data_IF_761173871577
#
_entry.id   IF_761173871577
#
_cell.length_a   1.000
_cell.length_b   1.000
_cell.length_c   1.000
_cell.angle_alpha   90.00
_cell.angle_beta   90.00
_cell.angle_gamma   90.00
#
_symmetry.space_group_name_H-M   'P 1'
#
loop_
_entity.id
_entity.type
_entity.pdbx_description
1 polymer ?
#
# COMPACT_ATOMS: atom_id res chain seq x y z
N UNK A 1 -75.29 17.04 -36.72
CA UNK A 1 -73.83 16.39 -37.37
C UNK A 1 -72.80 16.32 -35.66
N UNK A 2 -72.64 14.59 -35.64
CA UNK A 2 -72.46 14.74 -34.51
C UNK A 2 -70.73 14.33 -34.67
N UNK A 3 -69.91 14.46 -34.50
CA UNK A 3 -68.19 14.21 -34.66
C UNK A 3 -67.70 13.45 -33.14
N UNK A 4 -67.58 11.76 -33.89
CA UNK A 4 -67.32 11.43 -32.67
C UNK A 4 -65.34 11.48 -32.24
N UNK A 5 -65.21 11.69 -31.55
CA UNK A 5 -63.92 11.68 -30.99
C UNK A 5 -63.68 10.39 -30.61
N UNK A 6 -62.52 9.61 -31.29
CA UNK A 6 -62.15 8.51 -31.10
C UNK A 6 -60.62 8.64 -29.65
N UNK A 7 -61.06 8.43 -28.38
CA UNK A 7 -59.48 8.33 -28.10
C UNK A 7 -58.64 6.96 -27.86
N UNK A 8 -57.72 7.26 -28.85
CA UNK A 8 -56.49 5.82 -28.54
C UNK A 8 -55.87 5.91 -27.31
N UNK A 9 -56.50 5.54 -26.34
CA UNK A 9 -55.27 4.83 -25.18
C UNK A 9 -53.77 3.64 -25.60
N UNK A 10 -52.60 4.97 -25.77
CA UNK A 10 -51.74 4.06 -26.04
C UNK A 10 -51.49 3.24 -24.00
N UNK A 11 -50.86 1.85 -24.22
CA UNK A 11 -50.57 1.49 -22.92
C UNK A 11 -49.00 1.00 -23.37
N UNK A 12 -48.17 1.88 -22.65
CA UNK A 12 -46.70 1.93 -22.85
C UNK A 12 -47.04 0.49 -21.42
N UNK A 13 -46.38 -0.54 -22.20
CA UNK A 13 -45.90 -1.98 -21.74
C UNK A 13 -44.69 -1.29 -21.18
N UNK A 14 -44.47 -1.19 -19.72
CA UNK A 14 -43.12 -0.71 -19.11
C UNK A 14 -42.44 -2.18 -19.16
N UNK A 15 -41.37 -3.01 -20.18
CA UNK A 15 -40.75 -4.28 -19.50
C UNK A 15 -39.56 -3.94 -18.25
N UNK A 16 -40.41 -4.50 -17.45
CA UNK A 16 -38.88 -4.20 -16.40
C UNK A 16 -37.96 -5.40 -16.79
N UNK A 17 -37.01 -5.12 -17.53
CA UNK A 17 -35.85 -5.86 -17.49
C UNK A 17 -35.05 -6.52 -16.18
N UNK A 18 -35.29 -7.61 -15.73
CA UNK A 18 -34.93 -7.90 -14.54
C UNK A 18 -33.38 -8.36 -15.25
N UNK A 19 -32.57 -7.61 -14.81
CA UNK A 19 -31.03 -8.13 -14.98
C UNK A 19 -31.02 -8.58 -13.74
N UNK A 20 -30.25 -10.30 -13.80
CA UNK A 20 -29.69 -11.41 -13.27
C UNK A 20 -28.97 -10.49 -11.83
N UNK A 21 -28.40 -10.66 -11.01
CA UNK A 21 -27.36 -9.92 -10.38
C UNK A 21 -26.00 -9.97 -10.89
N UNK A 22 -25.36 -9.76 -11.45
CA UNK A 22 -24.00 -9.94 -11.76
C UNK A 22 -23.47 -10.51 -10.29
N UNK A 23 -22.95 -12.19 -10.35
CA UNK A 23 -22.02 -12.60 -9.81
C UNK A 23 -20.80 -11.75 -10.40
N UNK A 24 -20.38 -11.24 -8.94
CA UNK A 24 -18.73 -11.06 -9.65
C UNK A 24 -18.24 -12.77 -8.72
N UNK A 25 -17.84 -13.44 -10.17
CA UNK A 25 -16.94 -14.20 -10.47
C UNK A 25 -15.40 -13.45 -9.71
N UNK A 26 -14.93 -13.24 -8.30
CA UNK A 26 -13.95 -13.15 -8.26
C UNK A 26 -12.87 -13.85 -9.24
N UNK A 27 -11.90 -12.70 -9.61
CA UNK A 27 -11.00 -12.96 -10.33
C UNK A 27 -10.52 -14.03 -9.92
N UNK A 28 -9.93 -15.33 -10.48
CA UNK A 28 -9.35 -16.28 -10.37
C UNK A 28 -7.79 -15.60 -10.05
N UNK A 29 -7.54 -15.09 -9.70
CA UNK A 29 -5.80 -14.87 -8.87
C UNK A 29 -5.35 -16.27 -9.00
N UNK A 30 -4.01 -16.33 -9.71
CA UNK A 30 -3.43 -17.29 -9.75
C UNK A 30 -3.37 -17.82 -8.50
N UNK A 31 -4.22 -19.69 -8.42
CA UNK A 31 -3.98 -20.06 -6.83
C UNK A 31 -2.69 -20.41 -6.20
N UNK A 32 -1.76 -20.70 -6.74
CA UNK A 32 -0.24 -20.92 -6.36
C UNK A 32 0.63 -20.25 -6.01
N UNK A 33 0.28 -18.72 -6.28
CA UNK A 33 1.58 -17.57 -6.22
C UNK A 33 1.93 -17.60 -4.81
N UNK A 34 3.07 -17.73 -4.24
CA UNK A 34 3.21 -16.99 -2.95
C UNK A 34 3.77 -15.66 -2.22
N UNK A 35 2.94 -14.69 -1.66
CA UNK A 35 3.55 -13.74 -1.31
C UNK A 35 3.48 -13.60 0.25
N UNK A 36 4.15 -11.83 0.36
CA UNK A 36 3.89 -12.23 1.50
C UNK A 36 3.02 -11.34 2.53
N UNK A 37 2.22 -10.95 3.84
CA UNK A 37 1.46 -9.36 3.99
C UNK A 37 2.48 -9.57 5.25
N UNK A 38 3.06 -8.37 5.58
CA UNK A 38 3.43 -7.59 6.90
C UNK A 38 2.78 -6.80 7.48
N UNK A 39 2.51 -7.06 8.66
CA UNK A 39 1.40 -6.00 9.85
C UNK A 39 2.15 -5.72 11.04
N UNK A 40 2.41 -3.87 10.59
CA UNK A 40 3.35 -3.56 11.27
C UNK A 40 2.88 -3.08 12.65
N UNK A 41 1.49 -3.14 13.12
CA UNK A 41 0.96 -2.82 14.42
C UNK A 41 0.82 -4.28 14.61
N UNK A 42 0.37 -5.16 14.31
CA UNK A 42 0.35 -6.78 15.31
C UNK A 42 1.53 -7.56 15.19
N UNK A 43 3.02 -6.54 14.54
CA UNK A 43 4.60 -7.40 14.55
C UNK A 43 4.25 -8.82 13.95
N UNK A 44 3.69 -8.86 13.27
CA UNK A 44 3.62 -9.92 12.30
C UNK A 44 3.96 -10.38 10.88
N UNK A 45 4.62 -10.89 10.36
CA UNK A 45 4.28 -11.37 9.11
C UNK A 45 4.02 -12.56 9.24
N UNK A 46 2.77 -12.88 7.92
CA UNK A 46 2.67 -14.25 6.96
C UNK A 46 2.80 -14.41 6.00
N UNK A 47 3.25 -15.56 5.33
CA UNK A 47 3.69 -16.22 4.70
C UNK A 47 2.36 -16.68 3.92
N UNK A 48 1.80 -16.59 2.27
CA UNK A 48 0.82 -16.80 2.13
C UNK A 48 0.96 -17.80 0.96
N UNK A 49 0.05 -18.65 0.36
CA UNK A 49 0.02 -19.35 -1.02
C UNK A 49 -1.59 -18.87 -1.45
N UNK A 50 -1.57 -18.35 -2.57
CA UNK A 50 -3.46 -17.59 -2.88
C UNK A 50 -3.75 -16.89 -1.61
N UNK A 51 -5.14 -17.64 -0.74
CA UNK A 51 -5.78 -16.95 0.11
C UNK A 51 -5.44 -18.08 1.71
N UNK A 52 -4.43 -19.07 1.07
CA UNK A 52 -3.76 -19.61 2.74
C UNK A 52 -2.35 -19.51 3.49
N UNK A 53 -2.81 -19.57 4.48
CA UNK A 53 -1.52 -18.91 5.50
C UNK A 53 -0.65 -20.27 5.78
N UNK A 54 0.69 -20.31 5.34
CA UNK A 54 1.22 -21.17 5.29
C UNK A 54 2.22 -21.14 6.48
N UNK A 55 2.62 -19.85 6.87
CA UNK A 55 3.12 -19.53 8.16
C UNK A 55 3.12 -18.36 8.64
N UNK A 56 3.06 -17.72 10.09
CA UNK A 56 3.22 -16.76 10.52
C UNK A 56 4.03 -16.72 11.61
N UNK A 57 5.38 -15.75 11.85
CA UNK A 57 6.45 -15.29 12.15
C UNK A 57 6.44 -13.99 13.01
N UNK A 58 6.76 -13.53 14.08
CA UNK A 58 6.68 -12.36 15.07
C UNK A 58 8.15 -11.59 14.19
N UNK A 59 7.70 -10.34 14.11
CA UNK A 59 8.83 -9.62 13.66
C UNK A 59 9.09 -8.58 14.61
N UNK A 60 10.05 -7.67 14.46
CA UNK A 60 10.58 -6.75 14.95
C UNK A 60 10.47 -5.57 13.55
N UNK A 61 10.05 -4.57 14.04
CA UNK A 61 10.01 -3.16 12.98
C UNK A 61 10.46 -2.16 13.15
N UNK A 62 10.60 -0.97 12.48
CA UNK A 62 11.72 0.13 12.09
C UNK A 62 10.85 1.08 13.74
N UNK A 63 12.24 1.61 14.20
CA UNK A 63 11.87 2.57 15.53
C UNK A 63 11.09 3.85 14.76
N UNK A 64 10.66 4.73 15.56
CA UNK A 64 9.58 6.22 15.43
C UNK A 64 10.42 6.90 14.35
N UNK A 65 11.66 7.11 14.39
CA UNK A 65 12.63 7.61 13.82
C UNK A 65 12.75 6.74 12.60
N UNK A 66 13.22 6.20 12.30
CA UNK A 66 13.41 5.48 10.83
C UNK A 66 12.33 4.05 11.04
N UNK A 67 10.43 4.60 10.44
CA UNK A 67 9.85 4.12 10.27
C UNK A 67 10.03 2.66 9.08
N UNK A 68 9.57 1.65 9.52
CA UNK A 68 9.44 0.60 8.05
C UNK A 68 8.47 1.03 6.90
N UNK A 69 8.73 0.84 5.81
CA UNK A 69 8.19 1.39 4.60
C UNK A 69 6.35 0.75 4.78
N UNK A 70 5.42 1.29 4.13
CA UNK A 70 4.26 1.03 4.05
C UNK A 70 3.99 1.05 2.27
N UNK A 71 3.34 -0.49 2.25
CA UNK A 71 2.47 -0.25 0.47
C UNK A 71 3.19 -1.38 0.05
N UNK A 72 3.11 -1.75 -1.47
CA UNK A 72 3.00 -2.99 -2.02
C UNK A 72 4.51 -3.09 -2.88
N UNK A 73 5.35 -4.19 -2.09
CA UNK A 73 7.09 -4.05 -2.97
C UNK A 73 7.16 -6.00 -3.36
N UNK A 74 8.26 -6.04 -3.52
CA UNK A 74 8.80 -7.39 -3.86
C UNK A 74 10.16 -7.38 -3.66
N UNK A 75 10.71 -9.21 -3.59
CA UNK A 75 11.87 -9.24 -3.45
C UNK A 75 12.59 -9.15 -4.60
N UNK A 76 13.09 -8.46 -4.44
CA UNK A 76 14.71 -8.14 -5.50
C UNK A 76 16.03 -8.51 -5.51
N UNK A 77 16.15 -8.71 -3.89
CA UNK A 77 17.27 -9.59 -3.97
C UNK A 77 17.56 -10.75 -2.40
N UNK A 78 17.73 -11.78 -3.17
CA UNK A 78 18.09 -12.99 -2.30
C UNK A 78 19.85 -13.06 -2.00
N UNK A 79 20.36 -12.85 -0.46
CA UNK A 79 21.66 -12.89 0.20
C UNK A 79 21.52 -14.03 1.47
N UNK A 80 22.58 -14.68 1.18
CA UNK A 80 23.46 -15.11 2.16
C UNK A 80 24.38 -14.97 2.91
N UNK A 81 24.53 -14.10 4.51
CA UNK A 81 25.17 -13.42 4.97
C UNK A 81 25.53 -14.21 6.12
N UNK A 82 26.80 -13.94 6.75
CA UNK A 82 27.78 -14.18 8.06
C UNK A 82 27.58 -13.30 9.07
N UNK A 83 26.99 -12.21 8.42
CA UNK A 83 26.78 -11.11 9.54
C UNK A 83 26.24 -11.09 10.68
N UNK A 84 26.71 -10.45 11.70
CA UNK A 84 25.81 -10.24 13.15
C UNK A 84 24.51 -10.18 13.17
N UNK A 85 24.69 -8.60 12.23
CA UNK A 85 23.21 -7.71 12.43
C UNK A 85 22.16 -8.30 11.77
N UNK A 86 22.67 -8.94 10.73
CA UNK A 86 21.80 -9.24 9.54
C UNK A 86 20.96 -11.23 9.62
N UNK A 87 21.41 -11.44 10.78
CA UNK A 87 21.57 -13.27 10.84
C UNK A 87 22.49 -13.85 9.28
N UNK A 88 21.67 -14.81 9.10
CA UNK A 88 22.13 -15.71 7.63
C UNK A 88 21.22 -15.75 6.96
N UNK A 89 20.21 -14.76 6.90
CA UNK A 89 19.54 -14.49 5.23
C UNK A 89 19.21 -13.14 5.55
N UNK A 90 18.94 -12.57 4.25
CA UNK A 90 18.60 -11.20 3.83
C UNK A 90 17.51 -11.52 2.60
N UNK A 91 16.77 -10.70 2.60
CA UNK A 91 15.79 -10.48 1.42
C UNK A 91 15.43 -8.89 1.52
N UNK A 92 16.09 -8.59 0.19
CA UNK A 92 15.89 -7.31 -0.03
C UNK A 92 14.55 -6.82 -0.20
N UNK A 93 13.80 -5.95 -0.67
CA UNK A 93 13.00 -5.30 -0.91
C UNK A 93 13.16 -3.60 -1.97
N UNK A 94 12.12 -4.07 -2.92
CA UNK A 94 12.30 -2.77 -4.40
C UNK A 94 11.50 -1.92 -3.66
N UNK A 95 12.09 -1.25 -2.37
CA UNK A 95 11.12 0.18 -2.08
C UNK A 95 12.14 1.36 -2.84
N UNK A 96 11.56 2.35 -3.22
CA UNK A 96 12.47 3.07 -4.34
C UNK A 96 13.05 4.42 -3.68
N UNK A 97 12.86 4.22 -2.27
CA UNK A 97 13.73 5.40 -0.99
C UNK A 97 14.10 4.92 -0.32
N UNK A 98 14.97 4.00 -0.21
CA UNK A 98 16.06 3.17 0.67
C UNK A 98 15.70 1.80 0.32
N UNK A 99 17.03 1.32 1.38
CA UNK A 99 17.40 0.33 1.39
C UNK A 99 16.94 -0.77 2.50
N UNK A 100 15.73 -1.73 2.29
CA UNK A 100 15.14 -2.43 2.73
C UNK A 100 15.06 -3.47 3.01
N UNK A 101 14.86 -4.42 4.27
CA UNK A 101 14.58 -5.72 3.64
C UNK A 101 13.91 -6.65 4.81
N UNK A 102 13.90 -7.98 4.75
CA UNK A 102 13.79 -9.29 5.67
C UNK A 102 14.44 -9.76 6.12
N UNK A 103 15.06 -9.78 7.08
CA UNK A 103 16.17 -10.95 7.56
C UNK A 103 15.69 -11.39 8.99
N UNK A 104 17.10 -12.24 9.29
CA UNK A 104 17.40 -12.57 10.76
C UNK A 104 17.61 -11.67 11.75
N UNK A 105 18.02 -11.81 12.70
CA UNK A 105 18.75 -10.98 13.67
C UNK A 105 19.40 -11.87 14.91
N UNK A 106 20.40 -11.36 15.52
CA UNK A 106 20.85 -11.39 16.49
C UNK A 106 20.53 -11.48 17.84
N UNK A 107 19.59 -10.58 17.84
CA UNK A 107 19.24 -9.91 18.31
C UNK A 107 17.85 -10.34 18.55
N UNK A 108 17.21 -11.54 19.24
CA UNK A 108 16.03 -12.16 19.12
C UNK A 108 15.16 -11.79 20.57
N UNK A 109 15.57 -10.90 21.62
CA UNK A 109 14.63 -10.16 22.34
C UNK A 109 14.18 -8.43 21.99
N UNK A 110 14.46 -8.27 20.45
CA UNK A 110 13.93 -7.14 19.78
C UNK A 110 13.03 -7.56 19.39
N UNK A 111 12.19 -8.76 19.17
CA UNK A 111 11.21 -9.27 18.13
C UNK A 111 10.16 -9.07 19.23
N UNK A 112 8.74 -8.28 18.39
CA UNK A 112 7.47 -7.80 18.96
C UNK A 112 8.02 -6.36 19.00
N UNK A 113 9.30 -5.46 19.19
CA UNK A 113 9.67 -4.34 19.20
C UNK A 113 9.89 -3.47 18.21
N UNK A 114 9.92 -2.11 17.88
CA UNK A 114 10.30 -0.89 17.47
C UNK A 114 11.78 -1.02 16.93
N UNK A 115 12.68 -1.59 16.73
CA UNK A 115 14.30 -1.77 17.16
C UNK A 115 14.94 -1.95 15.55
N UNK A 116 14.71 -1.50 14.63
CA UNK A 116 14.72 -1.80 13.55
C UNK A 116 15.68 -0.26 13.38
N UNK A 117 16.09 -0.21 12.23
CA UNK A 117 16.43 1.20 11.11
C UNK A 117 15.42 1.37 10.15
N UNK A 118 14.01 0.42 10.17
CA UNK A 118 13.26 0.24 8.57
C UNK A 118 13.20 -1.23 8.55
N UNK A 119 14.01 -1.96 8.05
CA UNK A 119 13.89 -3.56 8.36
C UNK A 119 12.61 -4.17 8.84
N UNK A 120 12.72 -5.24 8.22
CA UNK A 120 11.58 -6.67 9.15
C UNK A 120 12.71 -7.26 9.69
N UNK A 121 12.94 -7.54 11.23
CA UNK A 121 13.84 -8.59 11.81
C UNK A 121 13.02 -9.85 11.95
N UNK A 122 13.35 -10.75 11.66
CA UNK A 122 13.10 -12.07 12.25
C UNK A 122 13.86 -13.48 13.05
N UNK A 123 13.71 -14.06 14.09
CA UNK A 123 14.56 -14.95 14.50
C UNK A 123 15.54 -15.52 13.33
N UNK A 124 16.46 -16.17 13.49
CA UNK A 124 17.34 -16.52 12.32
C UNK A 124 16.86 -17.64 11.30
N UNK A 125 16.04 -19.04 12.29
CA UNK A 125 15.18 -19.90 11.83
C UNK A 125 13.86 -19.28 11.03
N UNK A 126 13.22 -18.42 11.50
CA UNK A 126 12.12 -18.04 10.95
C UNK A 126 12.03 -17.34 9.59
N UNK A 127 13.92 -16.76 9.41
CA UNK A 127 14.48 -15.98 8.79
C UNK A 127 14.87 -16.86 6.98
N UNK A 128 15.40 -18.31 7.71
CA UNK A 128 15.82 -19.25 6.91
C UNK A 128 15.04 -20.20 6.36
N UNK A 129 13.86 -20.49 6.96
CA UNK A 129 12.16 -20.97 6.95
C UNK A 129 12.01 -20.35 5.53
N UNK A 130 11.57 -19.14 6.08
CA UNK A 130 10.94 -17.99 5.30
C UNK A 130 11.96 -18.04 3.37
N UNK A 131 13.18 -17.76 3.60
CA UNK A 131 14.34 -17.75 2.62
C UNK A 131 14.26 -18.96 1.95
N UNK A 132 13.83 -20.09 2.11
CA UNK A 132 13.68 -21.67 1.48
C UNK A 132 12.60 -21.95 0.43
N UNK A 133 11.38 -20.69 0.99
CA UNK A 133 10.52 -20.65 0.77
C UNK A 133 9.78 -19.80 -0.78
N UNK A 134 10.91 -18.94 -0.31
CA UNK A 134 10.33 -17.89 -1.43
C UNK A 134 11.22 -17.42 -2.62
N UNK A 135 10.61 -17.52 -3.95
CA UNK A 135 11.59 -16.77 -4.82
C UNK A 135 12.03 -15.45 -5.24
N UNK A 136 12.98 -14.68 -5.60
CA UNK A 136 12.74 -13.70 -5.99
C UNK A 136 11.17 -12.97 -6.80
N UNK A 137 11.16 -11.35 -6.36
CA UNK A 137 10.16 -11.55 -7.02
C UNK A 137 8.87 -11.43 -6.29
N UNK A 138 8.96 -11.99 -5.30
CA UNK A 138 7.77 -12.52 -4.56
C UNK A 138 7.13 -11.14 -4.17
N UNK A 139 6.04 -11.17 -3.96
CA UNK A 139 4.91 -9.53 -3.82
C UNK A 139 5.35 -9.61 -2.14
N UNK A 140 5.48 -8.56 -1.64
CA UNK A 140 5.03 -7.95 -0.27
C UNK A 140 4.54 -7.14 0.05
N UNK A 141 3.62 -7.38 0.83
CA UNK A 141 2.56 -6.29 0.80
C UNK A 141 2.64 -5.68 2.40
N UNK A 142 3.01 -4.48 2.52
CA UNK A 142 2.86 -3.97 4.21
C UNK A 142 1.98 -2.86 4.43
N UNK A 143 1.22 -3.24 5.55
CA UNK A 143 -0.15 -2.51 6.08
C UNK A 143 0.70 -2.31 7.60
N UNK A 144 -0.23 -1.22 8.15
CA UNK A 144 -0.08 -0.84 8.82
C UNK A 144 0.70 0.18 9.74
N UNK A 145 0.25 0.71 11.02
CA UNK A 145 0.94 2.23 11.72
C UNK A 145 0.12 2.67 12.44
N UNK A 146 -0.25 3.71 13.01
CA UNK A 146 -0.39 4.66 13.91
C UNK A 146 -1.54 5.23 13.17
N UNK A 147 -1.45 5.30 11.41
CA UNK A 147 -2.30 6.53 10.68
C UNK A 147 -2.62 5.93 9.40
N UNK A 148 -2.73 4.16 9.28
CA UNK A 148 -2.87 2.81 8.33
C UNK A 148 -1.64 3.43 7.06
N UNK A 149 -2.09 3.53 6.69
CA UNK A 149 -1.22 3.44 5.07
C UNK A 149 -0.34 4.74 5.09
N UNK A 150 -0.78 6.27 5.77
CA UNK A 150 0.13 6.99 5.87
C UNK A 150 1.71 7.04 6.40
N UNK A 151 1.84 5.90 7.15
CA UNK A 151 2.82 5.84 8.06
C UNK A 151 3.25 6.19 9.42
N UNK A 152 3.85 7.54 9.35
CA UNK A 152 4.11 8.43 10.49
C UNK A 152 3.44 9.89 10.47
N UNK A 153 2.18 9.95 10.29
CA UNK A 153 1.06 10.83 10.10
C UNK A 153 0.99 11.85 8.63
N UNK A 154 0.50 12.80 8.98
CA UNK A 154 -0.11 13.79 8.34
C UNK A 154 1.23 15.29 8.25
N UNK A 155 2.57 14.78 7.83
CA UNK A 155 3.36 15.89 7.77
C UNK A 155 3.43 16.80 6.39
N UNK A 156 3.65 17.81 6.49
CA UNK A 156 3.64 18.48 4.95
C UNK A 156 5.03 17.98 4.41
N UNK A 157 4.68 17.28 3.36
CA UNK A 157 5.30 17.06 1.96
C UNK A 157 5.87 17.86 1.28
N UNK A 158 6.86 17.83 0.58
CA UNK A 158 7.52 18.62 -0.17
C UNK A 158 8.30 18.24 -1.29
N UNK A 159 8.60 18.38 -2.34
CA UNK A 159 9.58 18.42 -3.10
C UNK A 159 10.86 17.77 -2.54
N UNK A 160 11.61 16.60 -3.25
CA UNK A 160 12.50 15.78 -2.77
C UNK A 160 12.36 15.10 -1.62
N UNK A 161 10.56 14.99 -1.16
CA UNK A 161 10.85 13.86 -0.25
C UNK A 161 10.28 12.60 -0.70
N UNK A 162 10.61 11.64 0.40
CA UNK A 162 10.14 10.08 -0.47
C UNK A 162 10.38 9.36 1.38
N UNK A 163 8.65 8.98 1.15
CA UNK A 163 8.24 8.18 2.17
C UNK A 163 6.73 7.32 1.61
N UNK A 164 6.09 6.79 2.58
CA UNK A 164 4.72 5.95 2.24
C UNK A 164 3.72 6.73 2.22
N UNK A 165 3.85 7.92 2.60
CA UNK A 165 2.39 9.01 2.80
C UNK A 165 2.73 9.28 1.15
N UNK A 166 3.51 9.17 0.69
CA UNK A 166 3.76 9.92 -1.27
C UNK A 166 2.87 9.26 -1.62
N UNK A 167 3.27 7.97 -1.30
CA UNK A 167 2.44 6.36 -2.29
C UNK A 167 0.97 6.73 -2.18
N UNK A 168 0.18 7.53 -1.04
CA UNK A 168 -1.03 7.82 -0.91
C UNK A 168 -1.38 8.70 -1.69
N UNK A 169 -0.60 10.16 -1.84
CA UNK A 169 -0.95 11.36 -1.85
C UNK A 169 -1.09 11.19 -3.50
N UNK A 170 0.14 10.18 -3.90
CA UNK A 170 -0.07 10.19 -5.63
C UNK A 170 -1.25 9.10 -6.24
N UNK A 171 -1.90 8.16 -5.08
CA UNK A 171 -2.89 7.12 -5.41
C UNK A 171 -4.08 8.12 -5.53
N UNK A 172 -4.32 8.74 -4.78
CA UNK A 172 -5.47 10.13 -4.26
C UNK A 172 -5.35 11.34 -5.60
N UNK A 173 -4.07 11.71 -5.99
CA UNK A 173 -3.72 12.55 -6.99
C UNK A 173 -4.24 11.98 -8.00
N UNK A 174 -3.89 10.35 -8.37
CA UNK A 174 -4.29 9.70 -9.89
C UNK A 174 -5.30 9.12 -9.68
N UNK A 175 -6.15 8.97 -8.78
CA UNK A 175 -7.39 8.60 -8.80
C UNK A 175 -8.70 10.15 -9.06
N UNK A 176 -8.35 11.27 -9.00
CA UNK A 176 -8.70 12.98 -9.36
C UNK A 176 -8.25 13.08 -10.72
N UNK A 177 -7.29 12.40 -11.45
CA UNK A 177 -6.90 12.43 -12.73
C UNK A 177 -5.81 14.06 -12.86
N UNK A 178 -5.26 14.27 -11.35
CA UNK A 178 -4.15 14.97 -11.46
C UNK A 178 -2.75 14.16 -11.75
N UNK A 179 -2.66 13.00 -11.18
CA UNK A 179 -1.29 12.43 -10.93
C UNK A 179 -1.71 10.91 -12.52
N UNK A 180 -0.66 11.16 -12.91
CA UNK A 180 -0.06 10.08 -14.04
C UNK A 180 0.95 9.13 -14.39
N UNK A 181 1.99 9.40 -12.98
CA UNK A 181 2.94 8.93 -12.64
C UNK A 181 2.61 7.37 -11.92
N UNK A 182 3.62 6.69 -11.64
CA UNK A 182 3.74 5.51 -10.64
C UNK A 182 3.83 5.62 -9.44
N UNK A 183 2.35 5.58 -8.71
CA UNK A 183 2.66 5.74 -7.14
C UNK A 183 4.09 5.11 -6.37
N UNK A 184 5.38 5.68 -6.92
CA UNK A 184 6.84 5.44 -5.80
C UNK A 184 6.95 5.84 -5.02
N UNK A 185 6.13 6.79 -4.03
CA UNK A 185 6.76 7.23 -2.93
C UNK A 185 7.64 8.51 -3.05
N UNK A 186 8.20 8.77 -4.24
CA UNK A 186 9.29 9.89 -4.22
C UNK A 186 8.30 11.52 -4.99
N UNK A 187 8.96 12.10 -4.31
CA UNK A 187 7.46 13.53 -4.58
C UNK A 187 8.78 14.59 -5.40
N UNK A 188 8.75 13.79 -6.95
CA UNK A 188 9.56 14.56 -7.54
C UNK A 188 8.46 15.35 -8.89
N UNK A 189 9.59 15.58 -9.89
CA UNK A 189 9.03 17.02 -10.52
C UNK A 189 7.24 16.61 -11.45
N UNK A 190 7.36 15.39 -11.55
CA UNK A 190 5.59 14.54 -12.60
C UNK A 190 4.56 15.03 -10.97
N UNK A 191 4.96 14.85 -9.51
CA UNK A 191 3.97 15.16 -8.76
C UNK A 191 3.93 16.34 -8.19
N UNK A 192 5.32 17.15 -8.39
CA UNK A 192 5.00 18.87 -8.59
C UNK A 192 4.15 19.65 -9.38
N UNK A 193 4.03 19.10 -10.51
CA UNK A 193 2.84 19.25 -11.41
C UNK A 193 1.76 19.19 -10.76
N UNK A 194 1.39 17.76 -10.77
CA UNK A 194 0.31 17.00 -10.08
C UNK A 194 -0.81 17.81 -8.72
N UNK A 195 0.25 18.44 -7.58
CA UNK A 195 0.10 18.75 -6.48
C UNK A 195 -0.43 20.40 -7.18
N UNK A 196 0.40 21.22 -7.58
CA UNK A 196 0.37 22.40 -8.19
C UNK A 196 -1.16 22.39 -8.78
N UNK A 197 -1.90 21.55 -9.66
CA UNK A 197 -2.65 21.55 -10.34
C UNK A 197 -4.01 21.35 -9.68
N UNK A 198 -3.81 20.42 -8.54
CA UNK A 198 -4.71 19.53 -7.83
C UNK A 198 -5.10 20.97 -6.80
N UNK A 199 -4.10 22.13 -6.33
CA UNK A 199 -4.55 22.98 -5.80
C UNK A 199 -4.84 24.06 -6.19
N UNK A 200 -4.71 24.17 -7.39
CA UNK A 200 -5.40 25.18 -8.21
C UNK A 200 -6.80 24.94 -8.12
N UNK A 201 -6.66 23.68 -8.65
CA UNK A 201 -8.57 23.72 -8.82
C UNK A 201 -9.68 23.22 -7.68
N UNK A 202 -8.63 22.80 -6.31
CA UNK A 202 -9.15 23.22 -4.95
C UNK A 202 -9.53 24.68 -4.11
N UNK A 203 -8.94 25.82 -5.06
CA UNK A 203 -9.03 26.80 -4.68
C UNK A 203 -7.91 27.35 -3.54
N UNK A 204 -7.16 26.36 -3.61
CA UNK A 204 -5.88 26.58 -2.78
C UNK A 204 -4.42 27.64 -2.98
N UNK A 205 -3.97 27.96 -2.18
CA UNK A 205 -2.46 28.67 -2.34
C UNK A 205 -1.64 28.18 -3.47
N UNK A 206 -1.40 28.83 -4.83
CA UNK A 206 -0.10 27.72 -5.35
C UNK A 206 1.37 27.79 -4.91
N UNK A 207 1.03 26.29 -3.79
CA UNK A 207 2.65 25.97 -3.55
C UNK A 207 2.74 24.67 -3.69
N UNK A 208 3.82 24.46 -3.38
CA UNK A 208 4.32 23.32 -4.39
C UNK A 208 4.49 22.23 -2.87
N UNK A 209 3.54 22.03 -2.27
CA UNK A 209 3.34 21.28 -1.47
C UNK A 209 2.13 20.31 -0.83
N UNK A 210 2.52 19.60 -0.22
CA UNK A 210 1.18 18.35 0.36
C UNK A 210 0.70 19.12 1.76
N UNK A 211 0.07 20.31 2.39
CA UNK A 211 -0.12 20.63 3.71
C UNK A 211 -2.01 19.96 4.01
N UNK A 212 -1.70 20.32 5.06
CA UNK A 212 -3.42 19.92 6.02
C UNK A 212 -4.25 20.23 5.11
N UNK A 213 -4.22 21.69 4.55
CA UNK A 213 -5.66 21.32 3.45
C UNK A 213 -5.80 20.77 2.24
N UNK A 214 -4.78 20.62 1.43
CA UNK A 214 -4.66 19.73 0.27
C UNK A 214 -5.18 18.20 0.76
N UNK A 215 -4.65 17.81 2.04
CA UNK A 215 -4.88 16.26 2.05
C UNK A 215 -6.23 16.18 2.82
N UNK A 216 -7.31 16.85 3.13
CA UNK A 216 -8.39 17.75 3.57
C UNK A 216 -8.99 17.14 2.06
N UNK A 217 -8.41 17.88 0.74
CA UNK A 217 -9.15 17.78 -0.34
C UNK A 217 -8.85 16.64 -0.91
N UNK A 218 -8.04 15.70 -0.70
CA UNK A 218 -7.60 14.89 -1.27
C UNK A 218 -8.41 13.14 -0.22
N UNK A 219 -9.54 13.56 0.14
CA UNK A 219 -10.16 12.63 1.51
C UNK A 219 -9.24 12.11 2.40
N UNK A 220 -7.97 12.91 2.17
CA UNK A 220 -7.04 11.98 3.81
C UNK A 220 -7.40 12.78 4.76
N UNK A 221 -8.08 11.88 5.80
CA UNK A 221 -8.03 12.33 7.11
C UNK A 221 -8.09 11.79 8.39
N UNK A 222 -7.35 12.19 9.14
CA UNK A 222 -6.80 11.57 10.70
C UNK A 222 -8.21 11.06 11.30
N UNK A 223 -8.34 10.22 11.65
CA UNK A 223 -9.44 10.16 13.07
C UNK A 223 -9.12 10.29 14.03
N UNK A 224 -10.05 11.48 14.82
CA UNK A 224 -10.18 11.56 16.24
C UNK A 224 -10.44 10.92 17.05
#
# INVERSE_FOLDING_TARGET
MRRLFLCLCLAAACVLLCHPPRTITASAGVPDQKWILIEIDRKRLTLYRGTEALAVSPIATGSWQTPSPIGAFYINGRFMTEMSGFGTRFLSLSVPWGKYGIHGTNHPESIGGNASHGCFRLRVKDAEALYAQVPGWTKVVIEGGPYGNLGDGLRTLRPGDRCSAIIEVQRRLAHQGFYYGSADGIYGPAMSGAVIAARRAYGLSDQDMVDAALYRRLGILLFE
#
